data_IF_484807504675
#
_entry.id   IF_484807504675
#
_cell.length_a   1.000
_cell.length_b   1.000
_cell.length_c   1.000
_cell.angle_alpha   90.00
_cell.angle_beta   90.00
_cell.angle_gamma   90.00
#
_symmetry.space_group_name_H-M   'P 1'
#
loop_
_entity.id
_entity.type
_entity.pdbx_description
1 polymer ?
#
# COMPACT_ATOMS: atom_id res chain seq x y z
N UNK A 1 11.53 -35.43 70.29
CA UNK A 1 12.06 -34.56 70.03
C UNK A 1 13.54 -35.12 70.38
N UNK A 2 14.24 -35.16 69.63
CA UNK A 2 15.66 -35.18 69.35
C UNK A 2 16.15 -35.87 68.40
N UNK A 3 15.46 -35.69 67.20
CA UNK A 3 15.89 -36.27 65.60
C UNK A 3 15.95 -35.47 64.72
N UNK A 4 15.66 -34.18 64.66
CA UNK A 4 16.07 -32.72 63.88
C UNK A 4 16.94 -31.65 63.80
N UNK A 5 17.89 -31.90 64.96
CA UNK A 5 18.90 -31.04 64.79
C UNK A 5 20.17 -31.57 64.38
N UNK A 6 20.43 -33.11 64.00
CA UNK A 6 21.61 -33.44 63.49
C UNK A 6 21.51 -33.28 62.42
N UNK A 7 20.53 -33.45 61.29
CA UNK A 7 20.62 -32.72 59.77
C UNK A 7 20.99 -31.50 59.17
N UNK A 8 20.55 -30.46 60.05
CA UNK A 8 20.55 -29.00 59.78
C UNK A 8 22.52 -28.37 59.93
N UNK A 9 22.73 -29.34 61.01
CA UNK A 9 24.22 -28.73 60.69
C UNK A 9 25.58 -29.60 59.56
N UNK A 10 24.72 -30.84 59.01
CA UNK A 10 25.88 -31.40 58.38
C UNK A 10 25.37 -31.29 56.33
N UNK A 11 24.18 -29.73 56.37
CA UNK A 11 24.62 -28.86 55.41
C UNK A 11 24.89 -27.49 54.98
N UNK A 12 25.80 -27.41 56.53
CA UNK A 12 26.27 -25.97 56.55
C UNK A 12 28.27 -26.29 56.78
N UNK A 13 28.25 -27.61 56.62
CA UNK A 13 29.76 -27.93 56.34
C UNK A 13 30.29 -28.30 54.91
N UNK A 14 29.03 -28.53 53.76
CA UNK A 14 29.15 -28.86 52.29
C UNK A 14 29.29 -27.58 51.67
N UNK A 15 29.03 -25.84 51.91
CA UNK A 15 29.07 -24.85 51.43
C UNK A 15 30.34 -24.30 51.38
N UNK A 16 31.58 -25.08 52.52
CA UNK A 16 32.88 -24.18 52.51
C UNK A 16 34.02 -24.73 51.57
N UNK A 17 33.85 -25.52 50.89
CA UNK A 17 34.85 -25.88 49.71
C UNK A 17 34.40 -25.64 48.14
N UNK A 18 35.22 -24.70 47.50
CA UNK A 18 35.71 -24.20 46.08
C UNK A 18 34.39 -23.40 45.58
N UNK A 19 34.33 -22.10 46.22
CA UNK A 19 34.42 -20.94 45.33
C UNK A 19 36.41 -20.87 45.27
N UNK A 20 36.22 -20.81 43.95
CA UNK A 20 37.67 -20.61 43.37
C UNK A 20 36.87 -19.69 43.18
N UNK A 21 37.15 -18.08 43.44
CA UNK A 21 37.34 -16.76 43.08
C UNK A 21 38.23 -17.19 42.06
N UNK A 22 37.33 -17.50 40.29
CA UNK A 22 37.99 -16.69 39.41
C UNK A 22 38.12 -15.44 39.64
N UNK A 23 39.28 -14.85 40.25
CA UNK A 23 39.48 -13.40 39.40
C UNK A 23 39.22 -13.43 38.30
N UNK A 24 38.39 -12.65 37.40
CA UNK A 24 37.87 -12.35 36.41
C UNK A 24 39.21 -11.14 36.54
N UNK A 25 40.13 -11.22 35.64
CA UNK A 25 40.79 -10.20 35.05
C UNK A 25 39.29 -9.07 34.82
N UNK A 26 39.40 -8.22 35.19
CA UNK A 26 38.95 -7.08 34.90
C UNK A 26 39.92 -6.16 34.30
N UNK A 27 39.76 -6.54 32.44
CA UNK A 27 40.42 -5.81 31.77
C UNK A 27 40.36 -3.87 32.00
N UNK A 28 40.94 -3.66 32.59
CA UNK A 28 40.96 -2.63 33.33
C UNK A 28 41.35 -1.82 31.69
N UNK A 29 39.93 -1.25 31.55
CA UNK A 29 39.83 -0.33 30.63
C UNK A 29 40.74 1.18 30.85
N UNK A 30 41.41 1.02 30.42
CA UNK A 30 42.15 2.14 30.63
C UNK A 30 41.62 3.53 29.94
N UNK A 31 40.47 4.08 30.75
CA UNK A 31 39.33 4.64 30.55
C UNK A 31 39.99 6.29 30.64
N UNK A 32 41.58 6.80 30.12
CA UNK A 32 42.57 7.91 30.37
C UNK A 32 42.13 7.89 28.66
N UNK A 33 41.73 9.52 28.57
CA UNK A 33 41.50 9.55 27.46
C UNK A 33 43.02 9.70 26.79
N UNK A 34 43.36 8.93 25.54
CA UNK A 34 44.42 8.87 24.91
C UNK A 34 44.82 10.27 24.58
N UNK A 35 45.86 10.64 24.54
CA UNK A 35 46.38 12.20 23.91
C UNK A 35 46.67 12.25 22.07
N UNK A 36 46.11 13.39 21.86
CA UNK A 36 46.43 13.50 20.70
C UNK A 36 48.26 13.03 19.85
N UNK A 37 48.82 12.45 19.10
CA UNK A 37 50.46 12.42 18.90
C UNK A 37 50.41 13.63 17.63
N UNK A 38 51.26 14.02 17.81
CA UNK A 38 51.79 15.25 16.61
C UNK A 38 52.83 13.62 16.00
N UNK A 39 52.92 13.50 15.10
CA UNK A 39 53.51 12.70 13.92
C UNK A 39 54.41 12.99 12.89
N UNK A 40 53.73 14.31 12.17
CA UNK A 40 55.06 15.54 11.31
C UNK A 40 53.89 16.77 11.87
N UNK A 41 55.16 17.73 11.38
CA UNK A 41 54.87 19.04 10.66
C UNK A 41 56.39 19.22 10.28
N UNK A 42 56.71 20.61 9.40
CA UNK A 42 57.69 21.31 8.92
C UNK A 42 58.47 22.50 9.94
N UNK A 43 57.13 22.85 10.79
CA UNK A 43 57.74 23.90 12.04
C UNK A 43 56.73 23.67 12.73
N UNK A 44 57.14 23.72 14.14
CA UNK A 44 56.64 24.11 15.36
C UNK A 44 57.19 24.79 16.53
N UNK A 45 56.14 25.90 16.58
CA UNK A 45 56.32 27.28 17.49
C UNK A 45 55.56 27.16 18.66
N UNK A 46 55.56 27.80 19.50
CA UNK A 46 55.29 27.98 20.75
C UNK A 46 54.44 29.37 20.67
N UNK A 47 53.28 29.39 21.17
CA UNK A 47 52.55 30.72 20.79
C UNK A 47 52.27 31.56 21.92
N UNK A 48 52.44 32.45 22.49
CA UNK A 48 52.12 32.47 24.32
C UNK A 48 51.15 33.22 23.99
N UNK A 49 50.68 34.44 22.58
CA UNK A 49 49.73 35.04 22.83
C UNK A 49 48.19 34.72 22.88
N UNK A 50 48.06 33.09 22.92
CA UNK A 50 46.86 32.81 22.88
C UNK A 50 46.43 32.41 24.31
N UNK A 51 47.25 32.99 25.18
CA UNK A 51 47.03 32.70 26.88
C UNK A 51 46.48 31.03 27.13
N UNK A 52 47.06 30.48 26.30
CA UNK A 52 47.55 28.92 26.10
C UNK A 52 48.59 28.30 25.93
N UNK A 53 49.51 27.37 26.23
CA UNK A 53 50.76 27.34 25.94
C UNK A 53 50.11 26.60 24.57
N UNK A 54 49.98 27.17 23.27
CA UNK A 54 49.41 26.17 21.73
C UNK A 54 50.80 26.14 21.67
N UNK A 55 50.94 24.98 20.78
CA UNK A 55 51.93 24.45 20.06
C UNK A 55 51.14 25.17 18.30
N UNK A 56 51.68 25.82 17.75
CA UNK A 56 51.92 26.07 16.77
C UNK A 56 52.74 24.94 15.45
N UNK A 57 51.64 24.53 14.30
CA UNK A 57 52.29 23.47 13.55
C UNK A 57 52.13 24.33 12.61
N UNK A 58 52.83 24.12 12.06
CA UNK A 58 53.26 24.49 10.30
C UNK A 58 53.83 23.98 9.20
N UNK A 59 52.82 23.55 7.82
CA UNK A 59 53.37 22.60 6.71
C UNK A 59 53.29 21.35 7.02
N UNK A 60 52.49 20.43 6.03
CA UNK A 60 52.09 19.54 5.69
C UNK A 60 51.75 18.58 7.78
N UNK A 61 51.48 19.33 8.03
CA UNK A 61 50.78 18.70 9.52
C UNK A 61 50.08 17.17 9.85
N UNK A 62 50.65 16.42 10.52
CA UNK A 62 49.89 15.23 10.62
C UNK A 62 49.76 14.92 11.87
N UNK A 63 48.36 15.00 12.34
CA UNK A 63 48.27 13.80 13.80
C UNK A 63 47.97 12.91 13.65
N UNK A 64 47.81 12.04 15.06
CA UNK A 64 47.17 10.51 14.95
C UNK A 64 46.52 10.53 16.44
N UNK A 65 45.86 10.00 16.35
CA UNK A 65 44.52 9.53 17.24
C UNK A 65 44.07 8.41 17.52
N UNK A 66 44.94 7.25 18.24
CA UNK A 66 43.98 5.89 18.77
C UNK A 66 44.37 5.31 16.58
N UNK A 67 43.16 5.29 16.00
CA UNK A 67 43.40 4.05 14.76
C UNK A 67 43.07 5.54 13.67
N UNK A 68 42.86 6.75 13.64
CA UNK A 68 42.58 7.88 13.01
C UNK A 68 43.81 8.59 13.09
N UNK A 69 44.01 9.19 11.34
CA UNK A 69 44.89 9.95 10.98
C UNK A 69 44.60 11.49 10.51
N UNK A 70 44.87 12.77 10.87
CA UNK A 70 44.09 13.83 10.73
C UNK A 70 45.53 14.60 9.69
N UNK A 71 45.11 15.46 9.17
CA UNK A 71 46.15 15.88 7.68
C UNK A 71 46.04 17.75 7.86
N UNK A 72 46.83 18.37 7.27
CA UNK A 72 46.27 20.06 7.47
C UNK A 72 47.56 20.60 6.96
N UNK A 73 47.29 21.39 6.59
CA UNK A 73 48.48 23.02 5.98
C UNK A 73 49.12 23.33 7.40
N UNK A 74 48.15 23.87 8.35
CA UNK A 74 48.44 24.27 9.69
C UNK A 74 47.49 23.85 10.54
N UNK A 75 47.71 23.86 11.65
CA UNK A 75 46.92 23.60 13.11
C UNK A 75 47.60 24.52 14.09
N UNK A 76 46.88 24.51 15.70
CA UNK A 76 47.01 24.72 16.79
C UNK A 76 46.79 23.51 17.21
N UNK A 77 47.55 23.18 18.27
CA UNK A 77 47.53 21.89 19.13
C UNK A 77 47.46 22.59 21.06
N UNK A 78 46.76 22.59 21.66
CA UNK A 78 46.25 22.42 22.85
C UNK A 78 46.49 21.34 24.00
N UNK A 79 47.15 20.95 24.52
CA UNK A 79 47.86 19.43 25.35
C UNK A 79 47.60 19.42 26.56
N UNK A 80 46.71 20.48 27.21
CA UNK A 80 45.59 20.50 28.61
C UNK A 80 44.40 20.11 28.28
N UNK A 81 43.48 20.52 27.14
CA UNK A 81 42.56 20.80 26.95
C UNK A 81 42.47 19.49 25.54
N UNK A 82 43.62 18.87 25.15
CA UNK A 82 43.66 17.64 23.96
C UNK A 82 43.19 17.78 23.03
N UNK A 83 42.76 18.93 22.69
CA UNK A 83 42.43 19.87 21.30
C UNK A 83 42.88 20.18 20.28
N UNK A 84 42.46 20.11 19.20
CA UNK A 84 43.40 20.23 17.50
C UNK A 84 42.27 21.35 17.09
N UNK A 85 42.89 22.76 16.85
CA UNK A 85 42.53 23.75 15.79
C UNK A 85 43.23 23.39 14.37
N UNK A 86 42.89 22.61 13.43
CA UNK A 86 43.31 22.67 12.40
C UNK A 86 42.63 23.39 11.02
N UNK A 87 43.88 23.87 9.86
CA UNK A 87 43.40 24.85 8.94
C UNK A 87 43.80 24.40 7.58
N UNK A 88 43.12 24.26 6.41
CA UNK A 88 43.51 23.96 5.14
C UNK A 88 43.92 22.99 5.03
N UNK A 89 43.19 22.53 3.73
CA UNK A 89 43.08 21.18 2.82
C UNK A 89 43.12 19.93 4.31
N UNK A 90 42.34 20.42 5.47
CA UNK A 90 41.93 19.53 6.07
C UNK A 90 41.13 17.99 6.25
N UNK A 91 41.84 16.62 6.38
CA UNK A 91 41.42 15.48 6.24
C UNK A 91 41.87 14.30 7.50
N UNK A 92 40.49 13.90 7.71
CA UNK A 92 40.64 13.04 8.92
C UNK A 92 40.31 11.39 8.02
N UNK A 93 41.24 10.78 8.25
CA UNK A 93 41.14 9.14 7.54
C UNK A 93 41.34 7.83 8.47
N UNK A 94 40.12 7.13 9.08
CA UNK A 94 39.51 6.66 9.95
C UNK A 94 39.68 5.14 9.52
N UNK A 95 40.67 4.26 9.90
CA UNK A 95 40.92 2.93 8.98
C UNK A 95 40.78 2.80 7.50
N UNK A 96 40.25 2.11 6.86
CA UNK A 96 40.10 2.26 4.92
C UNK A 96 38.98 2.43 4.46
N UNK A 97 37.92 2.97 5.58
CA UNK A 97 36.53 3.25 4.97
C UNK A 97 36.00 4.48 4.97
N UNK A 98 36.77 5.04 6.05
CA UNK A 98 36.21 6.68 6.20
C UNK A 98 37.22 7.63 6.18
N UNK A 99 36.81 8.30 4.84
CA UNK A 99 37.59 9.77 4.68
C UNK A 99 36.49 11.37 4.41
N UNK A 100 37.06 12.24 5.59
CA UNK A 100 36.25 13.03 6.19
C UNK A 100 37.18 14.26 5.53
N UNK A 101 36.67 15.44 4.80
CA UNK A 101 37.78 16.26 3.94
C UNK A 101 37.07 17.85 4.41
N UNK A 102 37.93 18.78 4.96
CA UNK A 102 37.10 19.90 4.74
C UNK A 102 38.10 21.06 4.65
N UNK A 103 37.68 22.79 5.12
CA UNK A 103 38.90 23.15 5.30
C UNK A 103 39.17 23.64 6.57
N UNK A 104 38.23 23.59 7.71
CA UNK A 104 38.81 23.62 8.82
C UNK A 104 37.58 22.42 9.96
N UNK A 105 38.89 22.25 10.63
CA UNK A 105 38.51 21.26 12.05
C UNK A 105 39.18 21.85 13.13
N UNK A 106 37.92 21.91 14.56
CA UNK A 106 38.07 21.77 15.59
C UNK A 106 37.78 20.07 15.95
N UNK A 107 38.92 19.44 16.89
CA UNK A 107 38.74 18.15 17.05
C UNK A 107 39.27 18.30 18.40
N UNK A 108 38.70 17.60 19.33
CA UNK A 108 38.41 17.01 20.95
C UNK A 108 38.58 15.67 20.91
N UNK A 109 40.12 15.78 21.47
CA UNK A 109 40.69 14.36 21.39
C UNK A 109 39.93 13.27 22.44
N UNK A 110 39.54 14.25 24.08
CA UNK A 110 38.67 13.38 24.90
C UNK A 110 37.32 13.03 24.71
N UNK A 111 37.07 13.93 24.06
CA UNK A 111 35.23 13.72 23.90
C UNK A 111 34.92 12.64 22.21
N UNK A 112 36.59 12.97 21.42
CA UNK A 112 36.17 12.26 20.08
C UNK A 112 35.62 13.21 19.02
N UNK A 113 35.27 13.92 19.54
CA UNK A 113 34.23 14.48 18.42
C UNK A 113 35.31 15.81 17.64
N UNK A 114 34.98 15.37 16.06
CA UNK A 114 35.42 16.25 15.23
C UNK A 114 34.31 17.28 14.23
N UNK A 115 34.62 18.67 14.70
CA UNK A 115 33.58 19.81 13.42
C UNK A 115 34.36 19.78 12.53
N UNK A 116 33.73 19.47 11.66
CA UNK A 116 34.70 19.88 10.46
C UNK A 116 33.70 21.26 9.55
N UNK A 117 34.07 21.80 8.91
CA UNK A 117 33.30 22.80 8.35
C UNK A 117 34.52 23.59 7.09
N UNK A 118 32.98 24.28 6.29
CA UNK A 118 33.72 24.53 4.96
C UNK A 118 34.15 24.03 4.09
N UNK A 119 32.93 23.45 2.94
CA UNK A 119 32.72 22.64 1.93
C UNK A 119 33.55 21.52 2.30
N UNK A 120 32.38 20.15 3.32
CA UNK A 120 32.49 19.23 3.67
C UNK A 120 32.21 18.01 3.09
N UNK A 121 33.38 17.15 2.70
CA UNK A 121 33.10 15.77 1.77
C UNK A 121 33.48 14.73 3.24
N UNK A 122 32.13 13.70 3.45
CA UNK A 122 32.32 12.67 4.03
C UNK A 122 32.17 11.85 3.00
N UNK A 123 33.42 11.06 3.00
CA UNK A 123 33.29 9.69 1.90
C UNK A 123 33.04 8.10 2.82
N UNK A 124 32.48 7.57 2.55
CA UNK A 124 32.35 6.49 3.21
C UNK A 124 32.10 5.13 2.00
N UNK A 125 33.38 4.31 1.44
CA UNK A 125 33.41 3.61 0.73
C UNK A 125 32.72 4.22 0.06
N UNK A 126 31.93 3.51 -1.49
CA UNK A 126 31.51 4.06 -2.40
C UNK A 126 30.36 5.36 -2.10
N UNK A 127 29.83 5.56 -1.01
CA UNK A 127 28.35 6.58 -0.91
C UNK A 127 29.48 7.69 -0.45
N UNK A 128 29.04 8.99 -0.70
CA UNK A 128 29.45 10.40 -0.61
C UNK A 128 28.61 11.29 -0.06
N UNK A 129 28.62 12.22 1.08
CA UNK A 129 27.85 12.91 1.81
C UNK A 129 29.20 14.59 1.06
N UNK A 130 27.81 15.18 1.12
CA UNK A 130 28.49 17.10 0.64
C UNK A 130 27.60 17.96 1.44
N UNK A 131 27.97 18.27 2.49
CA UNK A 131 27.42 19.54 3.29
C UNK A 131 28.50 20.47 3.42
N UNK A 132 27.95 21.95 4.15
CA UNK A 132 29.16 22.81 4.38
C UNK A 132 29.78 22.33 6.15
N UNK A 133 28.67 22.10 6.69
CA UNK A 133 29.34 21.67 8.19
C UNK A 133 28.78 20.58 8.44
N UNK A 134 29.83 20.00 9.15
CA UNK A 134 29.39 18.43 9.58
C UNK A 134 30.20 18.26 11.41
N UNK A 135 29.24 17.41 12.10
CA UNK A 135 30.14 16.79 12.98
C UNK A 135 30.05 15.54 13.10
N UNK A 136 31.11 14.83 13.47
CA UNK A 136 31.84 13.28 13.71
C UNK A 136 31.90 12.85 15.11
N UNK A 137 31.19 12.34 15.36
CA UNK A 137 31.13 11.79 16.91
C UNK A 137 31.94 10.33 16.56
N UNK A 138 33.13 9.65 17.11
CA UNK A 138 34.22 8.96 16.50
C UNK A 138 33.79 7.75 17.64
N UNK A 139 33.02 8.10 18.85
CA UNK A 139 32.89 6.81 19.55
C UNK A 139 31.50 6.25 19.48
N UNK A 140 30.38 7.34 18.87
CA UNK A 140 29.20 6.91 18.24
C UNK A 140 28.94 6.60 17.16
N UNK A 141 30.39 6.49 16.24
CA UNK A 141 30.20 6.34 14.62
C UNK A 141 29.17 7.02 13.90
N UNK A 142 28.87 8.66 14.28
CA UNK A 142 28.09 8.95 13.58
C UNK A 142 28.35 10.53 13.19
N UNK A 143 27.86 10.72 12.25
CA UNK A 143 28.01 12.04 10.94
C UNK A 143 27.15 12.71 10.96
N UNK A 144 26.65 13.94 11.43
CA UNK A 144 25.42 14.80 11.55
C UNK A 144 25.95 15.94 10.96
N UNK A 145 24.64 16.64 10.28
CA UNK A 145 24.40 18.22 10.04
C UNK A 145 23.22 18.92 10.57
N UNK A 146 23.40 20.19 9.82
CA UNK A 146 21.85 21.01 10.41
C UNK A 146 21.95 21.54 9.23
N UNK A 147 22.41 21.93 7.97
CA UNK A 147 22.41 23.08 7.37
C UNK A 147 21.97 22.42 6.04
N UNK A 148 22.14 21.77 5.78
CA UNK A 148 21.39 20.99 4.40
C UNK A 148 22.99 20.16 3.85
N UNK A 149 22.17 19.45 3.43
CA UNK A 149 23.43 18.49 2.91
C UNK A 149 22.86 16.80 1.76
N UNK A 150 23.51 16.62 1.11
CA UNK A 150 23.97 15.92 0.13
C UNK A 150 24.13 14.70 0.17
N UNK A 151 23.56 13.33 -0.12
CA UNK A 151 23.87 11.83 -0.57
C UNK A 151 23.53 11.56 -1.48
N UNK A 152 24.78 10.63 -2.19
CA UNK A 152 25.06 10.52 -3.53
C UNK A 152 25.35 8.67 -2.74
N UNK A 153 24.61 7.85 -3.22
CA UNK A 153 24.85 6.36 -3.60
C UNK A 153 24.68 5.44 -4.78
N UNK A 154 24.85 5.11 -5.43
CA UNK A 154 24.44 4.58 -6.88
C UNK A 154 23.99 5.45 -7.42
N UNK A 155 22.75 4.85 -8.19
CA UNK A 155 22.27 5.99 -9.04
C UNK A 155 21.01 7.43 -8.03
N UNK A 156 20.96 6.85 -6.56
CA UNK A 156 20.50 7.81 -5.69
C UNK A 156 21.00 8.97 -5.33
N UNK A 157 20.52 10.17 -5.29
CA UNK A 157 20.89 11.60 -4.45
C UNK A 157 19.87 11.73 -3.58
N UNK A 158 20.30 11.97 -2.59
CA UNK A 158 19.48 12.45 -1.13
C UNK A 158 19.39 13.85 -1.45
N UNK A 159 18.73 14.63 -0.76
CA UNK A 159 19.25 15.86 0.16
C UNK A 159 18.04 15.99 1.23
N UNK A 160 18.72 16.91 2.31
CA UNK A 160 17.92 17.11 3.44
C UNK A 160 18.32 18.63 4.26
N UNK A 161 17.49 18.79 5.07
CA UNK A 161 18.24 19.76 5.66
C UNK A 161 19.02 19.48 6.93
N UNK A 162 18.21 18.23 7.90
CA UNK A 162 19.36 17.86 8.60
C UNK A 162 19.74 16.31 7.75
N UNK A 163 21.19 15.66 8.24
CA UNK A 163 21.28 14.42 7.88
C UNK A 163 21.89 13.59 9.60
N UNK A 164 21.40 12.85 10.11
CA UNK A 164 22.20 11.75 10.74
C UNK A 164 22.77 10.97 9.67
N UNK A 165 23.92 10.23 9.67
CA UNK A 165 24.73 9.48 9.25
C UNK A 165 25.48 8.07 10.48
N UNK A 166 24.75 6.89 10.51
CA UNK A 166 25.20 5.84 11.25
C UNK A 166 26.44 4.98 10.51
N UNK A 167 27.75 5.37 10.36
CA UNK A 167 28.48 4.92 9.85
C UNK A 167 28.50 3.04 9.82
N UNK A 168 28.42 2.55 11.30
CA UNK A 168 28.66 1.18 11.46
C UNK A 168 27.53 0.44 10.77
N UNK A 169 26.02 1.37 11.61
CA UNK A 169 24.75 0.76 10.62
C UNK A 169 24.57 0.68 9.46
N UNK A 170 25.30 1.33 8.86
CA UNK A 170 25.13 1.95 7.92
C UNK A 170 23.47 2.51 7.10
N UNK A 171 22.81 3.40 8.35
CA UNK A 171 21.88 4.33 8.24
C UNK A 171 22.05 5.37 8.00
N UNK A 172 21.42 5.68 6.98
CA UNK A 172 21.19 7.49 7.30
C UNK A 172 19.66 7.68 7.35
N UNK A 173 19.86 8.98 8.09
CA UNK A 173 18.32 9.66 8.36
C UNK A 173 18.49 10.71 8.04
N UNK A 174 17.51 11.17 6.80
CA UNK A 174 17.29 12.27 6.15
C UNK A 174 15.85 13.12 6.88
N UNK A 175 16.10 14.38 7.23
CA UNK A 175 14.93 14.86 8.13
C UNK A 175 14.88 16.39 7.58
N UNK A 176 13.66 16.49 7.19
CA UNK A 176 12.86 18.18 7.02
C UNK A 176 13.30 18.17 5.57
N UNK A 177 12.50 18.21 4.50
CA UNK A 177 12.22 19.23 3.05
C UNK A 177 13.02 17.71 2.66
N UNK A 178 12.87 16.51 2.69
CA UNK A 178 13.36 15.38 2.18
C UNK A 178 13.29 15.16 0.72
N UNK A 179 14.01 15.10 -0.33
CA UNK A 179 14.26 15.05 -1.36
C UNK A 179 15.22 13.38 -1.98
N UNK A 180 14.55 12.03 -2.36
CA UNK A 180 15.44 11.16 -3.08
C UNK A 180 14.87 11.47 -4.82
N UNK A 181 16.14 11.41 -5.37
CA UNK A 181 16.29 11.36 -7.07
C UNK A 181 16.28 10.51 -7.65
N UNK A 182 16.02 9.71 -7.88
CA UNK A 182 16.35 8.31 -9.11
C UNK A 182 16.15 8.22 -10.41
N UNK A 183 16.88 7.79 -11.29
CA UNK A 183 16.20 7.76 -12.90
C UNK A 183 15.43 7.37 -12.68
N UNK A 184 14.44 6.56 -12.48
CA UNK A 184 13.29 5.49 -12.53
C UNK A 184 11.74 6.52 -11.49
N UNK A 185 12.13 7.21 -10.63
CA UNK A 185 11.63 8.01 -9.96
C UNK A 185 11.95 9.06 -8.34
N UNK A 186 11.03 10.08 -8.38
CA UNK A 186 11.17 10.76 -7.52
C UNK A 186 10.50 11.24 -5.92
N UNK A 187 11.24 10.65 -4.83
CA UNK A 187 10.55 10.57 -3.14
C UNK A 187 10.58 11.81 -2.85
N UNK A 188 9.11 12.77 -2.24
CA UNK A 188 9.31 13.52 -1.45
C UNK A 188 8.44 13.77 0.27
N UNK A 189 9.54 13.86 1.01
CA UNK A 189 9.15 13.02 2.59
C UNK A 189 9.22 14.40 3.29
N UNK A 190 8.53 14.13 4.67
CA UNK A 190 9.55 14.79 5.43
C UNK A 190 11.15 13.94 6.76
N UNK A 191 10.59 12.92 6.26
CA UNK A 191 11.30 12.35 7.00
C UNK A 191 12.05 10.93 6.32
N UNK A 192 12.93 10.15 6.01
CA UNK A 192 13.65 9.11 5.52
C UNK A 192 14.55 8.68 6.22
N UNK A 193 14.40 7.07 6.20
CA UNK A 193 15.90 5.76 6.80
C UNK A 193 15.99 5.48 5.56
N UNK A 194 17.19 5.64 5.02
CA UNK A 194 18.07 4.84 3.93
C UNK A 194 18.90 3.97 4.52
N UNK A 195 19.07 2.98 4.10
CA UNK A 195 20.07 1.78 4.62
C UNK A 195 20.88 1.49 2.94
N UNK A 196 22.49 1.81 3.51
CA UNK A 196 22.78 1.89 1.89
C UNK A 196 23.30 -0.10 1.84
N UNK A 197 23.00 -0.90 3.21
CA UNK A 197 23.27 -2.12 2.94
C UNK A 197 22.22 -2.94 2.41
N UNK A 198 21.10 -3.15 2.60
CA UNK A 198 20.03 -3.58 2.78
C UNK A 198 19.23 -2.64 1.21
N UNK A 199 19.55 -1.56 0.85
CA UNK A 199 18.70 -0.63 -0.34
C UNK A 199 16.95 -0.41 0.32
N UNK A 200 17.05 -0.53 1.42
CA UNK A 200 15.89 0.06 1.42
C UNK A 200 15.71 1.12 2.40
N UNK A 201 14.41 1.73 1.58
CA UNK A 201 14.05 3.18 2.22
C UNK A 201 12.94 2.89 2.92
N UNK A 202 12.83 3.57 4.36
CA UNK A 202 11.46 3.89 4.75
C UNK A 202 11.45 5.75 5.34
N UNK A 203 9.98 5.56 5.06
CA UNK A 203 9.41 6.81 4.82
C UNK A 203 8.46 6.79 6.47
N UNK A 204 8.68 8.28 6.88
CA UNK A 204 8.63 8.74 8.18
C UNK A 204 7.59 10.33 8.28
N UNK A 205 6.19 9.69 7.93
CA UNK A 205 5.57 11.11 7.61
C UNK A 205 5.24 10.93 6.66
N UNK A 206 3.84 12.38 5.89
CA UNK A 206 3.81 12.71 4.36
C UNK A 206 4.46 12.20 3.44
N UNK A 207 4.76 11.74 2.56
CA UNK A 207 5.14 11.32 1.61
C UNK A 207 5.17 11.04 0.41
N UNK A 208 5.38 11.73 -0.77
CA UNK A 208 4.80 11.25 -2.26
C UNK A 208 6.05 11.11 -3.12
N UNK A 209 5.61 9.96 -4.00
CA UNK A 209 6.27 9.33 -4.21
C UNK A 209 6.06 9.20 -6.27
N UNK A 210 6.98 9.78 -6.90
CA UNK A 210 6.57 10.36 -8.22
C UNK A 210 7.63 9.47 -9.41
N UNK A 211 6.57 8.17 -10.01
CA UNK A 211 7.26 8.24 -11.40
C UNK A 211 6.30 8.13 -12.71
N UNK A 212 7.16 8.10 -13.80
CA UNK A 212 7.03 8.43 -15.09
C UNK A 212 5.23 8.11 -15.00
N UNK A 213 4.70 7.18 -14.96
CA UNK A 213 3.33 6.11 -14.68
C UNK A 213 2.62 6.56 -13.92
N UNK A 214 2.84 6.71 -12.42
CA UNK A 214 2.19 7.04 -11.27
C UNK A 214 2.83 7.61 -10.35
N UNK A 215 1.66 8.25 -9.00
CA UNK A 215 1.98 9.19 -7.87
C UNK A 215 1.31 8.22 -7.05
N UNK A 216 2.46 7.93 -5.83
CA UNK A 216 1.88 7.62 -4.78
C UNK A 216 1.91 8.67 -3.52
N UNK A 217 0.78 8.31 -2.55
CA UNK A 217 1.16 8.94 -1.63
C UNK A 217 1.43 7.77 -0.01
N UNK A 218 1.64 8.17 0.96
CA UNK A 218 1.60 7.09 2.44
C UNK A 218 2.17 8.48 3.49
N UNK A 219 1.55 8.23 4.51
CA UNK A 219 2.42 8.62 5.80
C UNK A 219 3.28 7.67 6.55
N UNK A 220 3.18 6.68 6.07
CA UNK A 220 4.69 5.52 6.32
C UNK A 220 4.60 4.44 5.67
N UNK A 221 5.38 3.85 5.50
CA UNK A 221 5.98 2.89 4.48
C UNK A 221 7.36 2.61 4.56
N UNK A 222 7.65 1.19 3.33
CA UNK A 222 9.33 1.59 3.01
C UNK A 222 9.03 0.88 1.09
N UNK A 223 9.97 0.79 0.80
CA UNK A 223 10.68 0.51 -0.25
C UNK A 223 12.10 -0.13 -0.67
N UNK A 224 11.71 -1.72 -1.08
CA UNK A 224 13.08 -2.11 -1.38
C UNK A 224 13.70 -2.38 -2.87
N UNK A 225 14.57 -1.53 -3.09
CA UNK A 225 14.97 -1.25 -4.64
C UNK A 225 15.34 -2.70 -5.37
N UNK A 226 16.06 -3.41 -4.26
CA UNK A 226 16.72 -5.22 -4.79
C UNK A 226 15.28 -5.85 -4.84
N UNK A 227 14.45 -6.26 -4.15
CA UNK A 227 13.40 -6.80 -4.17
C UNK A 227 12.24 -6.38 -5.18
N UNK A 228 11.97 -4.94 -5.39
CA UNK A 228 10.58 -4.00 -5.68
C UNK A 228 9.78 -4.40 -5.48
N UNK A 229 10.14 -4.71 -4.03
CA UNK A 229 8.70 -4.75 -3.18
C UNK A 229 8.32 -2.94 -1.97
N UNK A 230 7.01 -3.31 -2.12
CA UNK A 230 6.51 -1.78 -1.24
C UNK A 230 5.51 -1.91 -0.54
N UNK A 231 5.42 -1.62 0.81
CA UNK A 231 4.57 -1.67 1.63
C UNK A 231 4.43 -0.04 1.70
N UNK A 232 3.13 0.34 2.23
CA UNK A 232 2.55 1.97 2.44
C UNK A 232 1.49 1.73 3.07
N UNK A 233 1.32 2.62 4.60
CA UNK A 233 0.38 2.16 5.65
C UNK A 233 -0.15 4.05 5.82
N UNK A 234 -0.87 4.56 6.20
CA UNK A 234 -1.63 5.44 7.05
C UNK A 234 -2.23 6.29 5.74
N UNK A 235 -3.45 6.30 5.41
CA UNK A 235 -4.21 7.31 4.47
C UNK A 235 -3.42 7.07 2.67
N UNK A 236 -3.29 5.54 2.83
CA UNK A 236 -1.98 5.07 1.22
C UNK A 236 -3.10 5.71 0.22
N UNK A 237 -2.92 5.97 -0.94
CA UNK A 237 -3.28 6.16 -2.32
C UNK A 237 -2.17 6.15 -3.58
N UNK A 238 -2.60 5.70 -4.61
CA UNK A 238 -2.02 5.09 -5.54
C UNK A 238 -2.87 5.71 -6.78
N UNK A 239 -2.57 7.05 -8.21
CA UNK A 239 -2.85 7.33 -8.75
C UNK A 239 -2.19 6.93 -10.41
N UNK A 240 -2.47 6.18 -11.62
CA UNK A 240 -2.19 5.56 -12.60
C UNK A 240 -3.14 5.89 -13.88
N UNK A 241 -3.06 7.13 -14.44
CA UNK A 241 -3.43 7.29 -15.35
C UNK A 241 -5.12 8.24 -15.10
N UNK A 242 -6.29 6.93 -15.25
CA UNK A 242 -7.59 7.11 -15.09
C UNK A 242 -7.96 6.61 -13.48
N UNK A 243 -7.09 5.76 -13.48
CA UNK A 243 -7.46 4.65 -12.33
C UNK A 243 -7.02 5.34 -10.89
N UNK A 244 -7.56 5.23 -9.74
CA UNK A 244 -6.94 5.72 -8.82
C UNK A 244 -7.81 4.42 -7.38
N UNK A 245 -6.85 4.36 -6.68
CA UNK A 245 -6.60 3.61 -5.70
C UNK A 245 -6.18 3.98 -4.38
N UNK A 246 -7.27 3.85 -3.45
CA UNK A 246 -6.66 4.04 -1.98
C UNK A 246 -6.90 2.74 -0.81
N UNK A 247 -6.37 2.71 0.35
CA UNK A 247 -6.80 1.68 1.01
C UNK A 247 -6.20 2.29 2.62
N UNK A 248 -5.72 1.94 3.65
CA UNK A 248 -5.52 2.07 5.06
C UNK A 248 -4.36 1.63 4.73
N UNK A 249 -3.93 0.22 4.15
CA UNK A 249 -2.72 0.02 3.78
C UNK A 249 -2.67 -0.78 2.60
N UNK A 250 -1.45 -0.31 1.89
CA UNK A 250 -0.84 -0.61 -0.35
C UNK A 250 0.13 -1.61 0.11
N UNK A 251 0.08 -3.08 -0.34
CA UNK A 251 1.30 -3.53 -1.05
C UNK A 251 1.25 -3.86 -2.21
N UNK A 252 2.58 -3.45 -2.66
CA UNK A 252 3.22 -3.64 -4.10
C UNK A 252 4.33 -4.73 -4.54
N UNK A 253 4.15 -5.77 -5.32
CA UNK A 253 5.66 -6.31 -5.59
C UNK A 253 4.96 -6.06 -7.57
N UNK A 254 6.25 -5.22 -7.50
CA UNK A 254 6.41 -5.37 -9.03
C UNK A 254 6.82 -6.21 -10.05
N UNK A 255 7.69 -7.24 -9.32
CA UNK A 255 7.95 -7.95 -9.94
C UNK A 255 6.77 -9.87 -10.65
N UNK A 256 6.04 -9.58 -9.33
CA UNK A 256 4.96 -9.99 -10.12
C UNK A 256 3.61 -9.78 -10.47
N UNK A 257 3.74 -8.06 -10.59
CA UNK A 257 2.88 -7.26 -11.24
C UNK A 257 1.52 -7.57 -9.95
N UNK A 258 1.89 -7.67 -8.69
CA UNK A 258 0.86 -7.90 -7.76
C UNK A 258 0.45 -6.97 -6.84
N UNK A 259 -0.86 -6.02 -6.65
CA UNK A 259 -1.07 -5.30 -5.70
C UNK A 259 -2.00 -6.01 -4.84
N UNK A 260 -2.08 -5.39 -3.59
CA UNK A 260 -3.16 -5.92 -2.40
C UNK A 260 -3.64 -3.95 -1.59
N UNK A 261 -4.79 -3.69 -0.97
CA UNK A 261 -5.24 -3.14 0.04
C UNK A 261 -6.09 -3.69 0.86
N UNK A 262 -5.46 -3.26 2.07
CA UNK A 262 -6.12 -3.32 3.62
C UNK A 262 -6.82 -2.25 3.84
N UNK A 263 -8.15 -2.56 4.50
CA UNK A 263 -9.38 -1.96 4.97
C UNK A 263 -9.16 -0.44 4.19
N UNK A 264 -10.70 0.14 4.14
CA UNK A 264 -10.99 1.38 3.51
C UNK A 264 -10.97 1.20 2.02
N UNK A 265 -10.53 -0.47 1.06
CA UNK A 265 -9.87 -0.08 -0.22
C UNK A 265 -11.22 0.80 -1.07
N UNK A 266 -10.93 1.66 -1.74
CA UNK A 266 -11.50 1.93 -2.89
C UNK A 266 -10.89 2.36 -3.95
N UNK A 267 -11.61 1.67 -5.34
CA UNK A 267 -10.88 1.80 -6.40
C UNK A 267 -11.98 2.35 -7.38
N UNK A 268 -11.10 3.14 -8.13
CA UNK A 268 -12.29 4.20 -9.01
C UNK A 268 -11.27 4.57 -10.71
N UNK A 269 -11.69 4.21 -10.84
CA UNK A 269 -11.56 3.95 -12.76
C UNK A 269 -12.59 5.05 -13.58
N UNK A 270 -11.84 6.19 -13.97
CA UNK A 270 -12.87 7.41 -14.70
C UNK A 270 -12.73 7.16 -16.01
N UNK A 271 -12.27 6.00 -16.37
CA UNK A 271 -12.30 5.63 -18.05
C UNK A 271 -13.48 4.73 -18.25
N UNK A 272 -13.64 3.54 -16.89
CA UNK A 272 -14.96 2.70 -17.21
C UNK A 272 -15.94 3.41 -16.27
N UNK A 273 -16.16 4.49 -15.88
CA UNK A 273 -17.26 4.94 -14.91
C UNK A 273 -16.98 4.03 -13.85
N UNK A 274 -16.38 3.25 -13.41
CA UNK A 274 -16.24 2.29 -12.04
C UNK A 274 -15.97 2.95 -10.46
N UNK A 275 -17.02 2.88 -10.07
CA UNK A 275 -16.53 3.08 -8.65
C UNK A 275 -16.83 1.75 -7.73
N UNK A 276 -15.83 0.67 -7.11
CA UNK A 276 -15.42 0.28 -6.33
C UNK A 276 -14.69 0.52 -4.91
N UNK A 277 -15.87 -0.14 -3.60
CA UNK A 277 -15.17 -0.07 -2.50
C UNK A 277 -15.36 -1.63 -1.62
N UNK A 278 -14.38 -1.92 -1.00
CA UNK A 278 -14.72 -2.94 0.23
C UNK A 278 -13.26 -3.05 1.02
N UNK A 279 -13.28 -4.20 2.26
CA UNK A 279 -12.56 -3.89 3.10
C UNK A 279 -10.71 -4.69 2.94
N UNK A 280 -11.15 -5.90 1.79
CA UNK A 280 -9.84 -6.30 0.79
C UNK A 280 -9.78 -6.43 -0.41
N UNK A 281 -8.58 -6.21 -0.84
CA UNK A 281 -8.90 -6.89 -2.24
C UNK A 281 -7.21 -6.66 -2.86
N UNK A 282 -7.19 -7.32 -3.83
CA UNK A 282 -5.99 -8.10 -4.46
C UNK A 282 -6.08 -7.53 -6.00
N UNK A 283 -5.17 -7.54 -6.54
CA UNK A 283 -5.07 -6.98 -8.37
C UNK A 283 -3.77 -7.79 -8.82
N UNK A 284 -3.67 -8.45 -9.96
CA UNK A 284 -2.52 -8.96 -10.86
C UNK A 284 -2.87 -7.80 -12.47
N UNK A 285 -1.80 -7.34 -13.00
CA UNK A 285 -1.50 -6.82 -14.07
C UNK A 285 -1.52 -8.39 -15.03
N UNK A 286 -0.64 -9.36 -14.70
CA UNK A 286 -1.08 -10.63 -15.71
C UNK A 286 -1.23 -11.43 -14.77
N UNK A 287 -2.30 -11.81 -14.81
CA UNK A 287 -3.48 -12.24 -15.79
C UNK A 287 -4.65 -11.22 -15.84
N UNK A 288 -4.44 -9.92 -15.24
CA UNK A 288 -5.28 -9.10 -15.44
C UNK A 288 -6.54 -9.89 -14.32
N UNK A 289 -6.30 -9.86 -13.35
CA UNK A 289 -7.18 -10.61 -12.01
C UNK A 289 -7.02 -9.78 -11.29
N UNK A 290 -8.86 -9.49 -10.22
CA UNK A 290 -8.66 -8.89 -9.14
C UNK A 290 -9.78 -9.68 -8.51
N UNK A 291 -9.98 -9.36 -7.23
CA UNK A 291 -10.65 -9.83 -6.17
C UNK A 291 -11.01 -8.48 -5.31
N UNK A 292 -12.18 -7.85 -5.02
CA UNK A 292 -12.48 -7.44 -3.56
C UNK A 292 -13.53 -7.67 -2.52
N UNK A 293 -13.60 -7.94 -1.40
CA UNK A 293 -14.28 -8.81 -0.23
C UNK A 293 -14.12 -7.72 0.76
N UNK A 294 -15.18 -8.39 1.31
CA UNK A 294 -15.91 -7.29 2.93
C UNK A 294 -16.39 -6.59 2.53
N UNK A 295 -18.11 -6.67 2.08
CA UNK A 295 -19.05 -5.83 2.14
C UNK A 295 -18.78 -4.97 0.71
N UNK A 296 -18.51 -5.55 -0.58
CA UNK A 296 -18.39 -4.49 -1.55
C UNK A 296 -19.37 -4.38 -2.18
N UNK A 297 -19.13 -3.16 -2.57
CA UNK A 297 -20.23 -2.38 -3.42
C UNK A 297 -19.36 -1.87 -4.92
N UNK A 298 -20.00 -2.33 -6.02
CA UNK A 298 -19.21 -1.55 -7.36
C UNK A 298 -20.80 -0.38 -7.46
N UNK A 299 -20.17 0.77 -8.63
CA UNK A 299 -20.88 1.39 -8.66
C UNK A 299 -20.55 1.56 -9.99
N UNK A 300 -21.77 1.56 -11.07
CA UNK A 300 -21.24 1.96 -12.56
C UNK A 300 -21.97 3.00 -13.28
N UNK A 301 -21.59 4.12 -13.39
CA UNK A 301 -22.12 5.44 -13.41
C UNK A 301 -22.23 5.53 -15.00
N UNK A 302 -23.66 6.16 -15.18
CA UNK A 302 -24.13 6.14 -16.25
C UNK A 302 -24.60 7.49 -16.45
N UNK A 303 -25.17 7.90 -18.44
CA UNK A 303 -25.60 9.27 -18.11
C UNK A 303 -27.32 9.66 -17.32
N UNK A 304 -26.96 10.22 -16.13
CA UNK A 304 -28.66 10.45 -15.98
C UNK A 304 -28.94 9.32 -14.49
N UNK A 305 -27.93 8.22 -14.69
CA UNK A 305 -28.31 7.53 -13.51
C UNK A 305 -26.97 6.21 -13.40
N UNK A 306 -27.11 5.70 -11.88
CA UNK A 306 -26.00 4.31 -11.67
C UNK A 306 -26.38 3.27 -11.30
N UNK A 307 -25.88 2.17 -12.03
CA UNK A 307 -26.04 1.11 -11.00
C UNK A 307 -25.34 0.93 -9.88
N UNK A 308 -25.76 0.26 -8.86
CA UNK A 308 -25.25 -0.13 -7.73
C UNK A 308 -25.50 -1.57 -7.72
N UNK A 309 -24.32 -2.27 -6.94
CA UNK A 309 -24.55 -3.66 -6.66
C UNK A 309 -23.91 -3.95 -5.27
N UNK A 310 -24.06 -4.71 -4.40
CA UNK A 310 -23.43 -4.98 -3.11
C UNK A 310 -23.64 -6.43 -3.29
N UNK A 311 -22.32 -6.89 -2.39
CA UNK A 311 -22.12 -8.21 -2.43
C UNK A 311 -21.01 -8.40 -1.34
N UNK A 312 -20.50 -9.45 -1.04
CA UNK A 312 -19.52 -9.60 0.10
C UNK A 312 -18.05 -9.67 -0.75
N UNK A 313 -18.29 -10.10 -1.99
CA UNK A 313 -17.05 -11.03 -2.47
C UNK A 313 -17.25 -10.71 -4.17
N UNK A 314 -16.01 -10.26 -4.76
CA UNK A 314 -16.60 -10.10 -6.22
C UNK A 314 -15.33 -10.11 -6.54
N UNK A 315 -15.48 -11.21 -7.91
CA UNK A 315 -13.88 -11.20 -8.74
C UNK A 315 -14.00 -10.79 -10.08
N UNK A 316 -13.18 -10.71 -10.39
CA UNK A 316 -12.85 -10.36 -12.22
C UNK A 316 -12.07 -10.52 -12.57
N UNK A 317 -11.67 -11.44 -13.72
CA UNK A 317 -11.19 -12.08 -14.73
C UNK A 317 -11.12 -11.51 -16.19
N UNK A 318 -9.87 -11.34 -16.98
CA UNK A 318 -9.79 -10.76 -17.73
C UNK A 318 -9.50 -11.87 -19.07
N UNK A 319 -9.90 -11.93 -20.45
CA UNK A 319 -9.03 -13.31 -21.06
C UNK A 319 -8.11 -12.14 -22.02
N UNK A 320 -7.72 -12.70 -23.28
CA UNK A 320 -6.82 -12.32 -23.94
C UNK A 320 -6.97 -11.72 -24.68
N UNK A 321 -8.61 -11.39 -25.04
CA UNK A 321 -9.89 -11.24 -26.07
C UNK A 321 -10.17 -9.91 -25.62
N UNK A 322 -9.85 -9.27 -24.15
CA UNK A 322 -10.50 -8.59 -23.27
C UNK A 322 -11.79 -8.50 -23.03
N UNK A 323 -12.45 -10.18 -22.85
CA UNK A 323 -13.83 -10.35 -22.46
C UNK A 323 -13.47 -10.74 -21.20
N UNK A 324 -14.37 -9.75 -20.03
CA UNK A 324 -14.61 -10.12 -18.89
C UNK A 324 -15.56 -11.17 -18.11
N UNK A 325 -15.03 -11.82 -17.29
CA UNK A 325 -15.90 -12.88 -16.60
C UNK A 325 -15.87 -11.83 -15.10
N UNK A 326 -17.26 -11.24 -14.59
CA UNK A 326 -17.63 -10.78 -13.70
C UNK A 326 -18.24 -11.96 -12.50
N UNK A 327 -17.30 -12.25 -11.21
CA UNK A 327 -18.20 -13.37 -10.65
C UNK A 327 -18.73 -12.36 -8.89
N UNK A 328 -19.80 -12.21 -8.84
CA UNK A 328 -20.49 -11.39 -7.11
C UNK A 328 -20.99 -12.66 -6.39
N UNK A 329 -20.36 -12.63 -5.15
CA UNK A 329 -20.70 -13.73 -3.98
C UNK A 329 -20.59 -13.08 -2.80
N UNK A 330 -21.57 -13.09 -1.27
CA UNK A 330 -22.78 -13.70 -1.30
C UNK A 330 -23.97 -12.86 -1.30
N UNK A 331 -24.95 -12.99 -0.91
CA UNK A 331 -25.81 -12.08 -0.82
C UNK A 331 -26.25 -10.46 -1.88
N UNK A 332 -25.92 -10.96 -3.47
CA UNK A 332 -25.81 -9.40 -4.42
C UNK A 332 -27.33 -9.02 -4.38
N UNK A 333 -27.34 -7.83 -3.93
CA UNK A 333 -28.14 -6.81 -4.64
C UNK A 333 -28.06 -5.97 -5.43
N UNK A 334 -28.69 -5.64 -6.41
CA UNK A 334 -28.49 -4.75 -7.55
C UNK A 334 -29.46 -3.89 -7.28
N UNK A 335 -28.92 -2.40 -7.81
CA UNK A 335 -30.09 -1.60 -7.66
C UNK A 335 -29.70 -0.19 -8.66
N UNK A 336 -30.92 -0.28 -9.90
CA UNK A 336 -31.09 1.19 -10.38
C UNK A 336 -32.66 1.40 -10.24
N UNK A 337 -32.12 3.02 -10.94
CA UNK A 337 -34.05 3.35 -11.18
C UNK A 337 -34.98 2.80 -11.47
N UNK A 338 -34.84 1.94 -12.96
CA UNK A 338 -35.60 1.04 -14.05
C UNK A 338 -35.59 -0.47 -13.21
N UNK A 339 -34.31 -1.14 -12.64
CA UNK A 339 -34.07 -2.55 -11.76
C UNK A 339 -33.41 -2.48 -10.99
N UNK A 340 -34.29 -3.55 -10.57
CA UNK A 340 -33.74 -3.82 -9.10
C UNK A 340 -33.66 -5.53 -9.07
N UNK A 341 -32.92 -6.45 -8.59
CA UNK A 341 -32.15 -7.90 -8.30
C UNK A 341 -32.02 -7.96 -7.08
N UNK A 342 -31.98 -9.16 -6.77
CA UNK A 342 -31.50 -9.66 -5.53
C UNK A 342 -31.63 -11.37 -6.02
N UNK A 343 -30.02 -11.85 -5.31
CA UNK A 343 -29.74 -13.33 -5.91
C UNK A 343 -28.72 -13.96 -4.65
N UNK A 344 -28.36 -14.88 -4.55
CA UNK A 344 -27.10 -15.16 -3.83
C UNK A 344 -25.94 -15.06 -4.52
N UNK A 345 -25.91 -15.10 -6.00
CA UNK A 345 -24.40 -15.19 -6.68
C UNK A 345 -25.00 -14.61 -8.38
N UNK A 346 -24.03 -14.04 -8.73
CA UNK A 346 -24.52 -13.25 -10.09
C UNK A 346 -23.20 -13.39 -10.45
N UNK A 347 -23.34 -13.58 -12.33
CA UNK A 347 -22.16 -13.80 -13.08
C UNK A 347 -22.46 -13.36 -14.31
N UNK A 348 -21.76 -12.11 -14.61
CA UNK A 348 -21.90 -11.40 -16.05
C UNK A 348 -20.19 -12.26 -16.55
N UNK A 349 -20.91 -12.10 -18.21
CA UNK A 349 -19.77 -13.03 -19.11
C UNK A 349 -19.96 -11.75 -20.41
N UNK A 350 -18.84 -10.93 -20.30
CA UNK A 350 -19.25 -9.92 -21.60
C UNK A 350 -18.95 -10.64 -22.85
N UNK A 351 -18.10 -11.69 -23.21
CA UNK A 351 -17.87 -12.00 -24.27
C UNK A 351 -19.41 -12.69 -24.86
N UNK A 352 -20.65 -13.55 -24.09
CA UNK A 352 -21.68 -13.67 -24.52
C UNK A 352 -23.26 -12.60 -24.31
N UNK A 353 -22.57 -11.79 -23.94
CA UNK A 353 -23.33 -10.70 -23.35
C UNK A 353 -24.36 -11.50 -22.18
N UNK A 354 -24.28 -11.92 -21.53
CA UNK A 354 -24.96 -12.87 -19.99
C UNK A 354 -24.88 -11.79 -19.00
N UNK A 355 -25.91 -12.23 -18.39
CA UNK A 355 -25.74 -12.18 -16.92
C UNK A 355 -27.02 -13.82 -16.28
N UNK A 356 -26.17 -13.68 -15.19
CA UNK A 356 -27.01 -15.39 -14.44
C UNK A 356 -27.21 -14.91 -13.65
N UNK A 357 -27.84 -15.43 -12.94
CA UNK A 357 -28.56 -14.79 -11.48
C UNK A 357 -29.05 -16.36 -10.60
N UNK A 358 -28.26 -16.39 -9.46
CA UNK A 358 -28.44 -18.35 -8.86
C UNK A 358 -29.08 -17.61 -7.92
N UNK A 359 -29.86 -18.91 -7.20
CA UNK A 359 -29.88 -19.34 -5.94
C UNK A 359 -31.22 -18.18 -5.49
N UNK A 360 -32.46 -18.87 -5.81
CA UNK A 360 -33.86 -17.90 -5.40
C UNK A 360 -33.87 -16.21 -6.31
N UNK A 361 -32.98 -16.44 -7.26
CA UNK A 361 -33.29 -14.97 -7.66
C UNK A 361 -34.67 -14.21 -8.05
N UNK A 362 -34.81 -12.79 -7.70
CA UNK A 362 -36.06 -12.19 -7.81
C UNK A 362 -35.33 -10.39 -8.14
N UNK A 363 -35.74 -10.48 -9.61
CA UNK A 363 -35.74 -9.19 -10.03
C UNK A 363 -37.33 -8.39 -10.18
N UNK A 364 -36.95 -7.41 -10.11
CA UNK A 364 -38.15 -5.93 -10.33
C UNK A 364 -37.77 -5.13 -11.60
N UNK A 365 -38.91 -4.95 -12.10
CA UNK A 365 -38.42 -4.38 -13.25
C UNK A 365 -40.20 -3.15 -13.31
N UNK A 366 -40.21 -1.90 -12.90
CA UNK A 366 -41.54 -0.98 -13.24
C UNK A 366 -42.75 -1.64 -12.08
N UNK A 367 -43.28 -2.61 -12.74
CA UNK A 367 -44.35 -3.22 -12.19
C UNK A 367 -44.33 -4.79 -12.00
N UNK A 368 -43.13 -4.76 -12.88
CA UNK A 368 -42.87 -6.47 -12.97
C UNK A 368 -41.99 -7.13 -12.03
N UNK A 369 -42.38 -8.16 -11.77
CA UNK A 369 -41.02 -9.06 -10.70
C UNK A 369 -41.12 -10.19 -11.13
N UNK A 370 -39.91 -10.96 -11.53
CA UNK A 370 -39.87 -12.27 -12.26
C UNK A 370 -39.09 -13.14 -10.85
N UNK A 371 -39.17 -14.57 -10.51
CA UNK A 371 -38.22 -15.64 -9.84
C UNK A 371 -38.18 -16.50 -10.19
N UNK A 372 -37.49 -17.13 -10.07
CA UNK A 372 -37.10 -18.36 -10.00
C UNK A 372 -35.89 -19.62 -9.74
N UNK A 373 -35.60 -20.63 -9.73
CA UNK A 373 -34.30 -21.18 -8.94
C UNK A 373 -32.69 -20.03 -10.03
N UNK A 374 -33.11 -19.94 -11.00
CA UNK A 374 -31.96 -20.02 -11.85
C UNK A 374 -32.77 -18.70 -12.80
N UNK A 375 -31.95 -17.31 -13.18
CA UNK A 375 -32.42 -16.19 -14.54
C UNK A 375 -31.17 -16.12 -14.90
N UNK A 376 -31.32 -16.02 -16.41
CA UNK A 376 -30.37 -16.05 -17.13
C UNK A 376 -30.90 -14.75 -18.06
N UNK A 377 -30.40 -13.50 -18.36
CA UNK A 377 -30.59 -12.16 -18.97
C UNK A 377 -29.76 -12.79 -20.23
N UNK A 378 -30.08 -12.51 -21.42
CA UNK A 378 -29.52 -12.18 -22.30
C UNK A 378 -29.34 -10.66 -22.82
N UNK A 379 -28.44 -10.28 -23.69
CA UNK A 379 -28.45 -8.47 -24.01
C UNK A 379 -27.86 -8.55 -25.11
N UNK A 380 -28.47 -7.62 -26.26
CA UNK A 380 -27.61 -7.12 -27.72
C UNK A 380 -27.63 -5.95 -27.26
N UNK A 381 -26.73 -5.38 -27.60
CA UNK A 381 -26.11 -3.53 -27.94
C UNK A 381 -26.42 -2.98 -27.05
N UNK A 382 -26.24 -3.59 -25.85
CA UNK A 382 -26.54 -3.35 -24.08
C UNK A 382 -27.95 -3.38 -23.12
N UNK A 383 -29.23 -3.71 -24.82
CA UNK A 383 -30.51 -3.88 -24.21
C UNK A 383 -30.70 -5.17 -23.73
N UNK A 384 -31.64 -5.45 -23.12
CA UNK A 384 -32.33 -7.00 -22.66
C UNK A 384 -33.07 -7.27 -23.97
N UNK A 385 -32.29 -8.42 -24.58
CA UNK A 385 -33.10 -9.34 -25.53
C UNK A 385 -34.30 -10.40 -25.23
N UNK A 386 -33.86 -11.27 -24.39
CA UNK A 386 -34.29 -12.84 -24.05
C UNK A 386 -33.67 -13.08 -23.03
N UNK A 387 -34.83 -13.01 -22.00
CA UNK A 387 -34.54 -13.64 -20.42
C UNK A 387 -35.06 -15.16 -20.22
N UNK A 388 -34.34 -15.78 -19.45
CA UNK A 388 -35.10 -17.40 -19.05
C UNK A 388 -35.00 -17.31 -17.65
N UNK A 389 -35.88 -17.95 -17.59
CA UNK A 389 -36.50 -18.20 -15.92
C UNK A 389 -36.76 -19.89 -15.99
N UNK A 390 -35.76 -20.59 -15.00
CA UNK A 390 -35.04 -21.63 -14.93
C UNK A 390 -36.11 -22.45 -13.90
N UNK A 391 -37.05 -23.56 -13.49
CA UNK A 391 -37.22 -23.98 -12.25
C UNK A 391 -37.87 -23.50 -11.87
N UNK A 392 -38.99 -24.01 -11.10
CA UNK A 392 -39.78 -23.12 -10.14
C UNK A 392 -40.50 -21.36 -10.91
N UNK A 393 -40.30 -21.28 -11.74
CA UNK A 393 -40.64 -19.72 -13.14
C UNK A 393 -41.80 -19.30 -12.29
N UNK A 394 -42.19 -18.19 -11.77
CA UNK A 394 -42.97 -17.24 -11.49
C UNK A 394 -42.45 -15.88 -11.64
N UNK A 395 -43.96 -15.35 -12.43
CA UNK A 395 -44.17 -14.12 -13.03
C UNK A 395 -45.21 -13.14 -12.59
N UNK A 396 -44.88 -11.87 -12.19
CA UNK A 396 -46.35 -10.83 -11.78
C UNK A 396 -45.72 -9.72 -12.36
N UNK A 397 -47.18 -9.28 -12.68
CA UNK A 397 -47.09 -7.91 -12.82
C UNK A 397 -48.30 -6.86 -12.32
N UNK A 398 -48.10 -6.15 -11.92
CA UNK A 398 -48.75 -5.41 -10.95
C UNK A 398 -49.79 -4.55 -12.07
N UNK A 399 -51.35 -5.22 -11.85
CA UNK A 399 -52.35 -3.77 -12.30
C UNK A 399 -52.73 -2.85 -11.58
N UNK A 400 -52.89 -3.12 -11.01
CA UNK A 400 -53.06 -1.68 -9.51
C UNK A 400 -52.69 -2.21 -8.27
N UNK A 401 -53.01 -1.12 -7.42
CA UNK A 401 -52.26 -1.12 -5.84
C UNK A 401 -53.08 -2.52 -5.45
N UNK A 402 -54.07 -3.64 -5.47
CA UNK A 402 -54.40 -4.94 -4.60
C UNK A 402 -54.32 -6.02 -5.80
N UNK A 403 -54.41 -5.61 -7.40
CA UNK A 403 -54.77 -6.50 -8.33
C UNK A 403 -53.22 -7.03 -9.14
N UNK A 404 -52.91 -8.42 -8.97
CA UNK A 404 -51.58 -8.95 -9.88
C UNK A 404 -51.83 -9.63 -10.80
N UNK A 405 -51.72 -9.60 -12.03
CA UNK A 405 -51.33 -11.09 -13.04
C UNK A 405 -50.14 -11.81 -12.53
N UNK A 406 -50.27 -12.83 -12.73
CA UNK A 406 -49.91 -13.83 -12.13
C UNK A 406 -49.83 -14.90 -13.63
N UNK A 407 -48.61 -15.60 -13.43
CA UNK A 407 -47.90 -16.46 -14.73
C UNK A 407 -46.81 -17.44 -14.05
N UNK A 408 -47.13 -18.96 -13.67
CA UNK A 408 -46.29 -19.70 -13.32
C UNK A 408 -46.21 -20.55 -14.10
N UNK A 409 -44.64 -21.22 -14.35
CA UNK A 409 -44.23 -22.70 -14.69
C UNK A 409 -43.31 -23.24 -14.59
N UNK A 410 -42.93 -24.35 -15.12
CA UNK A 410 -41.40 -25.05 -14.81
C UNK A 410 -40.37 -24.65 -15.86
N UNK A 411 -40.64 -23.42 -16.94
CA UNK A 411 -39.66 -22.59 -17.74
C UNK A 411 -40.65 -21.07 -18.11
N UNK A 412 -39.82 -20.20 -17.89
CA UNK A 412 -40.88 -19.01 -18.69
C UNK A 412 -39.23 -18.37 -19.59
N UNK A 413 -40.08 -18.53 -20.66
CA UNK A 413 -38.93 -17.57 -21.89
C UNK A 413 -39.43 -16.15 -22.12
N UNK A 414 -38.92 -15.12 -22.23
CA UNK A 414 -39.84 -13.48 -22.37
C UNK A 414 -38.50 -13.38 -23.48
N UNK A 415 -39.18 -12.27 -24.63
CA UNK A 415 -39.02 -12.20 -25.42
C UNK A 415 -38.85 -10.57 -25.56
N UNK A 416 -37.69 -9.73 -25.39
CA UNK A 416 -37.44 -7.93 -25.41
C UNK A 416 -37.44 -7.28 -26.75
N UNK A 417 -38.20 -6.74 -27.10
CA UNK A 417 -37.57 -6.02 -28.26
C UNK A 417 -38.43 -4.74 -27.58
N UNK A 418 -37.40 -3.47 -27.91
CA UNK A 418 -37.35 -1.88 -27.75
C UNK A 418 -38.01 -2.00 -26.32
N UNK A 419 -37.05 -2.26 -25.26
CA UNK A 419 -37.52 -3.00 -24.17
C UNK A 419 -39.07 -2.99 -23.72
N UNK A 420 -39.33 -3.41 -24.42
CA UNK A 420 -40.93 -3.84 -23.99
C UNK A 420 -40.90 -5.52 -23.97
N UNK A 421 -41.46 -6.48 -23.08
CA UNK A 421 -42.00 -7.91 -22.97
C UNK A 421 -42.72 -7.62 -24.15
N UNK A 422 -42.44 -8.40 -25.67
CA UNK A 422 -43.05 -8.88 -26.67
C UNK A 422 -43.91 -10.39 -26.83
N UNK A 423 -43.46 -10.95 -26.29
CA UNK A 423 -43.64 -12.31 -26.02
C UNK A 423 -43.32 -13.19 -24.55
N UNK A 424 -43.97 -14.40 -23.80
CA UNK A 424 -43.75 -15.09 -22.91
C UNK A 424 -44.61 -16.46 -23.42
N UNK A 425 -43.35 -17.51 -23.24
CA UNK A 425 -43.45 -18.92 -23.03
C UNK A 425 -43.05 -19.47 -22.31
N UNK A 426 -44.65 -20.00 -22.14
CA UNK A 426 -44.70 -20.78 -20.62
C UNK A 426 -44.49 -22.02 -21.00
N UNK A 427 -44.03 -23.11 -20.47
CA UNK A 427 -43.24 -24.34 -20.71
C UNK A 427 -43.56 -25.38 -19.49
N UNK A 428 -44.72 -26.63 -19.38
CA UNK A 428 -44.49 -27.37 -18.55
C UNK A 428 -45.46 -26.95 -17.14
N UNK A 429 -46.83 -27.49 -16.70
CA UNK A 429 -47.46 -26.98 -15.36
C UNK A 429 -47.23 -25.81 -15.59
N UNK A 430 -48.09 -25.09 -16.84
CA UNK A 430 -48.13 -24.12 -16.73
C UNK A 430 -49.47 -23.37 -16.29
N UNK A 431 -49.44 -22.31 -15.30
CA UNK A 431 -50.94 -21.76 -14.75
C UNK A 431 -50.72 -20.24 -14.77
N UNK A 432 -51.95 -19.51 -15.13
CA UNK A 432 -51.94 -17.92 -15.35
C UNK A 432 -52.95 -17.86 -14.61
N UNK A 433 -53.28 -16.34 -14.19
CA UNK A 433 -54.47 -15.80 -13.33
C UNK A 433 -54.45 -14.52 -13.70
N UNK A 434 -55.21 -14.14 -14.42
CA UNK A 434 -55.11 -12.36 -14.62
C UNK A 434 -56.60 -11.50 -14.84
N UNK A 435 -56.31 -10.15 -14.64
CA UNK A 435 -57.61 -9.57 -15.05
C UNK A 435 -58.25 -9.15 -16.23
N UNK A 436 -59.43 -8.92 -16.74
CA UNK A 436 -60.09 -9.00 -17.49
C UNK A 436 -60.67 -7.31 -17.22
N UNK A 437 -60.23 -6.86 -18.18
CA UNK A 437 -60.69 -5.45 -17.78
C UNK A 437 -61.58 -4.56 -18.98
N UNK A 438 -62.41 -3.59 -18.96
CA UNK A 438 -63.32 -3.22 -20.24
C UNK A 438 -62.87 -1.96 -20.12
N UNK A 439 -62.66 -1.70 -21.54
CA UNK A 439 -61.57 -0.60 -21.66
C UNK A 439 -62.30 0.73 -21.79
N UNK A 440 -63.62 0.60 -22.16
CA UNK A 440 -64.78 1.42 -22.58
C UNK A 440 -64.94 2.43 -20.87
N UNK A 441 -64.75 1.24 -19.69
CA UNK A 441 -65.35 2.23 -18.93
C UNK A 441 -63.94 2.19 -17.72
N UNK A 442 -62.78 1.45 -18.06
CA UNK A 442 -61.80 1.14 -17.42
C UNK A 442 -62.15 0.55 -15.91
N UNK A 443 -63.07 -0.05 -15.93
CA UNK A 443 -63.38 -1.78 -14.88
C UNK A 443 -62.94 -3.22 -15.11
N UNK A 444 -62.36 -3.63 -13.82
CA UNK A 444 -62.50 -5.15 -13.89
C UNK A 444 -63.66 -5.60 -13.92
N UNK A 445 -64.04 -6.39 -14.84
CA UNK A 445 -65.17 -6.98 -15.34
C UNK A 445 -65.16 -8.93 -15.10
N UNK A 446 -63.80 -8.90 -15.07
CA UNK A 446 -63.56 -10.77 -14.79
C UNK A 446 -62.21 -11.06 -14.25
N UNK A 447 -61.63 -12.14 -13.15
CA UNK A 447 -61.02 -13.04 -13.62
C UNK A 447 -60.56 -14.21 -13.87
N UNK A 448 -59.89 -14.69 -14.89
CA UNK A 448 -59.23 -15.47 -15.58
C UNK A 448 -58.32 -16.22 -15.04
N UNK A 449 -58.85 -17.69 -14.71
CA UNK A 449 -57.87 -18.44 -14.31
C UNK A 449 -57.88 -19.44 -15.51
N UNK A 450 -56.38 -20.17 -16.31
CA UNK A 450 -56.05 -20.97 -17.19
C UNK A 450 -55.39 -22.03 -16.64
N UNK A 451 -54.93 -23.00 -16.79
CA UNK A 451 -53.91 -24.34 -16.92
C UNK A 451 -53.79 -24.89 -17.98
N UNK A 452 -52.61 -25.46 -18.72
CA UNK A 452 -52.42 -25.62 -19.87
C UNK A 452 -50.71 -26.32 -19.48
N UNK A 453 -50.46 -27.52 -20.64
CA UNK A 453 -49.19 -28.30 -20.46
C UNK A 453 -47.88 -26.69 -20.86
N UNK A 454 -48.21 -26.58 -21.71
CA UNK A 454 -47.93 -25.27 -22.42
C UNK A 454 -48.51 -23.67 -23.07
N UNK A 455 -48.18 -22.97 -22.98
CA UNK A 455 -48.78 -21.35 -23.28
C UNK A 455 -48.00 -20.69 -23.93
N UNK A 456 -48.66 -19.73 -24.80
CA UNK A 456 -47.64 -18.40 -25.70
C UNK A 456 -48.66 -17.71 -25.73
N UNK A 457 -48.16 -16.34 -24.88
CA UNK A 457 -48.38 -15.42 -24.53
C UNK A 457 -48.03 -14.07 -25.40
N UNK A 458 -48.67 -12.77 -26.19
CA UNK A 458 -48.14 -12.11 -26.77
C UNK A 458 -48.43 -10.58 -26.47
N UNK A 459 -47.96 -9.99 -26.31
CA UNK A 459 -48.25 -8.59 -25.52
C UNK A 459 -48.02 -7.65 -26.23
N UNK A 460 -48.97 -6.63 -26.45
CA UNK A 460 -48.61 -5.25 -26.80
C UNK A 460 -49.15 -4.07 -25.61
N UNK A 461 -47.82 -3.29 -25.54
CA UNK A 461 -48.03 -2.04 -24.59
C UNK A 461 -48.41 -2.79 -23.00
N UNK A 462 -47.36 -3.56 -22.58
CA UNK A 462 -47.96 -4.26 -21.54
C UNK A 462 -48.84 -4.89 -21.47
N UNK A 463 -49.77 -5.25 -22.20
CA UNK A 463 -51.42 -5.66 -22.09
C UNK A 463 -50.78 -6.96 -23.18
N UNK A 464 -51.82 -8.22 -22.45
CA UNK A 464 -52.34 -9.38 -23.20
C UNK A 464 -53.06 -9.10 -24.54
N UNK A 465 -52.38 -9.26 -25.95
CA UNK A 465 -53.17 -9.36 -26.83
C UNK A 465 -53.66 -10.88 -27.35
N UNK A 466 -53.07 -11.73 -26.95
CA UNK A 466 -53.35 -13.24 -27.93
C UNK A 466 -52.62 -14.19 -26.62
N UNK A 467 -53.44 -14.93 -26.54
CA UNK A 467 -52.90 -16.55 -25.62
C UNK A 467 -53.20 -17.70 -26.27
N UNK A 468 -52.23 -18.71 -26.50
CA UNK A 468 -52.02 -20.25 -27.25
C UNK A 468 -51.74 -20.89 -26.56
N UNK A 469 -52.63 -21.90 -26.65
CA UNK A 469 -52.31 -23.37 -25.67
C UNK A 469 -52.09 -24.77 -26.51
N UNK A 470 -51.29 -25.11 -25.89
CA UNK A 470 -50.45 -26.67 -27.01
C UNK A 470 -50.04 -27.68 -25.78
#
# INVERSE_FOLDING_TARGET
>A
MSKNLAVILLLAFFCLISVKIFAQDEDKYDDTPKKVEIIHANSLEYDESTGTEAKKLLGKVVFKHEDAYMFCDSAYLYDESNTIEAYDNVRIKQGDTILLIGNYLEYDGNTKIAKMRDSVILKHRESLLLTDSLDYDRNENMAYYFEGGRIFDGDNKLTSRRGYYFTKDKDYYAVDTVVLRNPQYDIFSDTLRYNTDSAISYFYGPTHIVADSNVIYCENGYYNTRTDVAGFSENAWLRSGPNYLRGDSLYYDRKIRFGEGFNNVSVIDTAENLIAYGNYGYYYENPKNAMMTDSTEVIYVTDGDSLFMHCDTVYISVDSLDHRLIRAFYEVQVYKTDVQARCDSLVFMSKDSIVELYYDPIVWSEENQILADKIIVHFVDKEPDKFYLENNAFAIQQYDSIHFNQMKSRKITGYVIEKEIKKVDLLNDCQTVYFVVDEEINEIIALNKVVSSNMTIHLNDNKIEKIWFY
#
